data_IF_396609198260
#
_entry.id   IF_396609198260
#
_cell.length_a   1.000
_cell.length_b   1.000
_cell.length_c   1.000
_cell.angle_alpha   90.00
_cell.angle_beta   90.00
_cell.angle_gamma   90.00
#
_symmetry.space_group_name_H-M   'P 1'
#
loop_
_entity.id
_entity.type
_entity.pdbx_description
1 polymer ?
#
# COMPACT_ATOMS: atom_id res chain seq x y z
N UNK A 1 20.89 -21.33 -7.58
CA UNK A 1 20.71 -20.22 -8.93
C UNK A 1 21.91 -19.76 -9.17
N UNK A 2 21.97 -19.59 -10.54
CA UNK A 2 22.79 -18.64 -11.23
C UNK A 2 22.86 -17.43 -10.71
N UNK A 3 23.86 -16.64 -10.24
CA UNK A 3 23.48 -15.39 -9.27
C UNK A 3 24.21 -14.36 -10.93
N UNK A 4 23.43 -14.15 -11.65
CA UNK A 4 23.64 -12.79 -12.69
C UNK A 4 23.80 -11.47 -11.55
N UNK A 5 24.14 -10.58 -12.65
CA UNK A 5 24.64 -9.50 -12.38
C UNK A 5 23.91 -8.05 -13.03
N UNK A 6 23.14 -7.49 -12.26
CA UNK A 6 21.52 -6.92 -12.67
C UNK A 6 22.28 -5.58 -12.43
N UNK A 7 21.53 -4.22 -13.83
CA UNK A 7 21.62 -2.98 -13.65
C UNK A 7 20.73 -2.18 -13.72
N UNK A 8 20.66 -1.40 -12.44
CA UNK A 8 19.46 -0.05 -12.82
C UNK A 8 19.76 1.09 -12.28
N UNK A 9 18.84 2.43 -13.05
CA UNK A 9 19.17 3.60 -12.69
C UNK A 9 17.97 3.30 -11.61
N UNK A 10 18.82 3.74 -9.90
CA UNK A 10 18.21 3.92 -8.68
C UNK A 10 17.96 5.20 -8.23
N UNK A 11 18.01 6.45 -9.18
CA UNK A 11 17.20 7.81 -9.21
C UNK A 11 16.41 7.88 -9.74
N UNK A 12 15.54 8.91 -9.67
CA UNK A 12 13.95 9.11 -10.45
C UNK A 12 14.26 8.92 -11.88
N UNK A 13 13.33 9.44 -12.85
CA UNK A 13 13.64 9.41 -14.09
C UNK A 13 13.76 10.92 -14.74
N UNK A 14 14.68 11.47 -15.69
CA UNK A 14 14.24 12.77 -16.07
C UNK A 14 15.23 13.34 -16.10
N UNK A 15 15.60 14.28 -16.15
CA UNK A 15 16.94 15.52 -16.10
C UNK A 15 17.06 15.86 -14.77
N UNK A 16 18.76 15.52 -14.20
CA UNK A 16 18.60 15.86 -12.69
C UNK A 16 20.50 16.67 -12.60
N UNK A 17 20.45 17.50 -11.52
CA UNK A 17 21.88 17.17 -11.11
C UNK A 17 22.90 16.16 -11.11
N UNK A 18 21.97 15.09 -10.25
CA UNK A 18 22.65 14.00 -10.41
C UNK A 18 22.13 12.61 -10.80
N UNK A 19 22.06 11.58 -11.61
CA UNK A 19 21.55 10.60 -11.21
C UNK A 19 22.80 9.60 -10.82
N UNK A 20 21.99 7.97 -10.49
CA UNK A 20 22.73 6.74 -9.64
C UNK A 20 22.42 5.70 -10.25
N UNK A 21 23.08 5.00 -11.13
CA UNK A 21 23.55 3.77 -11.54
C UNK A 21 23.67 2.75 -10.64
N UNK A 22 22.96 1.76 -10.05
CA UNK A 22 23.01 1.18 -9.15
C UNK A 22 23.39 -0.85 -9.65
N UNK A 23 24.63 -1.26 -10.00
CA UNK A 23 25.10 -2.30 -10.13
C UNK A 23 24.88 -3.60 -9.01
N UNK A 24 24.76 -4.67 -8.92
CA UNK A 24 24.59 -5.72 -8.04
C UNK A 24 24.72 -7.24 -8.40
N UNK A 25 25.45 -7.67 -7.80
CA UNK A 25 25.91 -8.78 -8.33
C UNK A 25 27.66 -10.00 -8.64
N UNK A 26 27.90 -11.04 -8.80
CA UNK A 26 29.43 -11.69 -9.10
C UNK A 26 30.07 -10.59 -10.06
N UNK A 27 29.46 -9.77 -10.97
CA UNK A 27 30.14 -8.89 -11.86
C UNK A 27 30.87 -7.44 -11.74
N UNK A 28 30.15 -7.28 -10.51
CA UNK A 28 30.13 -5.93 -10.29
C UNK A 28 31.72 -5.25 -10.10
N UNK A 29 32.48 -6.27 -9.49
CA UNK A 29 34.23 -5.86 -9.62
C UNK A 29 34.83 -5.85 -11.13
N UNK A 30 34.15 -7.00 -11.66
CA UNK A 30 34.82 -7.03 -13.01
C UNK A 30 34.79 -5.89 -14.14
N UNK A 31 32.94 -5.53 -13.59
CA UNK A 31 32.53 -3.92 -14.31
C UNK A 31 33.06 -2.80 -13.60
N UNK A 32 33.16 -3.00 -12.40
CA UNK A 32 34.44 -1.49 -12.05
C UNK A 32 35.63 -1.63 -12.39
N UNK A 33 36.48 -2.45 -12.69
CA UNK A 33 37.77 -2.35 -13.54
C UNK A 33 37.49 -1.86 -15.17
N UNK A 34 36.54 -2.60 -15.71
CA UNK A 34 36.11 -2.34 -17.23
C UNK A 34 36.14 -1.16 -17.55
N UNK A 35 35.08 -0.25 -16.90
CA UNK A 35 34.74 1.00 -16.40
C UNK A 35 35.82 2.34 -16.17
N UNK A 36 36.66 1.57 -15.08
CA UNK A 36 37.69 2.83 -15.27
C UNK A 36 39.21 2.34 -15.99
N UNK A 37 38.86 1.04 -16.61
CA UNK A 37 40.17 0.87 -17.47
C UNK A 37 41.24 0.45 -16.51
N UNK A 38 41.24 0.37 -15.38
CA UNK A 38 42.09 -0.12 -14.54
C UNK A 38 41.76 -1.67 -13.96
N UNK A 39 42.69 -2.66 -14.67
CA UNK A 39 43.00 -3.62 -14.25
C UNK A 39 43.04 -4.10 -12.50
N UNK A 40 43.97 -2.96 -11.84
CA UNK A 40 44.64 -3.05 -10.24
C UNK A 40 43.37 -3.00 -9.77
N UNK A 41 42.35 -2.44 -9.89
CA UNK A 41 41.37 -1.47 -8.98
C UNK A 41 40.81 -2.55 -8.03
N UNK A 42 41.33 -2.00 -6.99
CA UNK A 42 40.48 -2.60 -5.86
C UNK A 42 39.33 -2.25 -5.51
N UNK A 43 38.58 -3.87 -5.40
CA UNK A 43 36.74 -3.52 -5.08
C UNK A 43 36.99 -3.98 -3.82
N UNK A 44 37.02 -2.36 -2.91
CA UNK A 44 36.86 -2.66 -1.92
C UNK A 44 35.83 -1.42 -1.64
N UNK A 45 35.41 -1.51 0.08
CA UNK A 45 34.45 -0.62 0.84
C UNK A 45 34.63 0.57 0.77
N UNK A 46 33.89 1.60 0.15
CA UNK A 46 33.99 3.06 0.31
C UNK A 46 33.30 3.89 -0.68
N UNK A 47 33.72 5.35 -0.60
CA UNK A 47 33.57 6.14 -1.52
C UNK A 47 34.79 6.52 -2.56
N UNK A 48 34.70 6.55 -3.69
CA UNK A 48 35.76 6.38 -4.49
C UNK A 48 35.73 7.79 -5.54
N UNK A 49 36.43 8.76 -6.03
CA UNK A 49 36.31 9.34 -7.45
C UNK A 49 36.74 8.72 -8.13
N UNK A 50 36.08 8.56 -9.60
CA UNK A 50 36.51 7.78 -10.84
C UNK A 50 36.13 8.74 -11.97
N UNK A 51 37.00 8.08 -12.93
CA UNK A 51 36.36 8.69 -14.55
C UNK A 51 36.19 7.25 -14.96
N UNK A 52 35.24 7.67 -15.25
CA UNK A 52 34.43 6.03 -15.59
C UNK A 52 34.21 6.30 -17.03
N UNK A 53 34.45 5.20 -17.88
CA UNK A 53 34.83 5.28 -19.78
C UNK A 53 33.27 4.64 -20.08
N UNK A 54 32.39 5.53 -20.96
CA UNK A 54 30.91 5.10 -21.45
C UNK A 54 30.99 4.62 -22.71
N UNK A 55 32.43 4.92 -23.31
CA UNK A 55 32.47 3.81 -24.19
C UNK A 55 32.58 5.16 -25.63
N UNK A 56 32.28 6.24 -25.50
CA UNK A 56 32.89 7.71 -26.12
C UNK A 56 33.59 8.19 -25.46
N UNK A 57 33.92 8.26 -23.72
CA UNK A 57 34.64 9.72 -22.98
C UNK A 57 34.98 9.03 -21.99
N UNK A 58 35.80 9.81 -21.35
CA UNK A 58 35.13 9.53 -19.32
C UNK A 58 34.79 10.76 -19.07
N UNK A 59 34.30 10.42 -17.65
CA UNK A 59 33.00 10.99 -17.18
C UNK A 59 33.33 10.93 -15.53
N UNK A 60 33.50 11.86 -14.73
CA UNK A 60 33.52 12.12 -13.65
C UNK A 60 32.46 11.30 -12.75
N UNK A 61 32.35 10.72 -12.28
CA UNK A 61 31.71 9.69 -10.99
C UNK A 61 32.44 9.80 -9.70
N UNK A 62 31.48 9.47 -8.74
CA UNK A 62 31.68 9.05 -7.53
C UNK A 62 31.08 8.05 -7.37
N UNK A 63 31.85 6.77 -7.26
CA UNK A 63 31.70 5.30 -7.24
C UNK A 63 31.60 4.92 -5.27
N UNK A 64 30.53 4.45 -4.80
CA UNK A 64 30.22 4.08 -3.77
C UNK A 64 30.56 2.09 -3.69
N UNK A 65 31.06 1.63 -3.48
CA UNK A 65 31.70 0.29 -3.37
C UNK A 65 30.89 -0.71 -1.98
N UNK A 66 30.32 -1.78 -2.12
CA UNK A 66 29.63 -2.88 -0.90
C UNK A 66 30.16 -4.08 -1.34
N UNK A 67 30.69 -4.53 -0.50
CA UNK A 67 31.48 -5.80 -0.42
C UNK A 67 30.70 -6.65 0.12
N UNK A 68 29.75 -7.70 -0.84
CA UNK A 68 29.32 -8.69 0.06
C UNK A 68 30.15 -9.68 0.94
N UNK A 69 29.36 -9.55 2.45
CA UNK A 69 27.49 -9.78 2.38
C UNK A 69 26.92 -8.20 3.06
N UNK A 70 28.18 -6.87 3.23
CA UNK A 70 27.91 -5.85 3.84
C UNK A 70 27.40 -4.89 3.10
N UNK A 71 26.60 -4.99 1.68
CA UNK A 71 25.62 -4.35 1.09
C UNK A 71 23.81 -4.47 1.00
N UNK A 72 22.96 -4.00 0.33
CA UNK A 72 22.05 -3.89 0.52
C UNK A 72 21.20 -5.26 0.04
N UNK A 73 21.79 -5.69 -1.07
CA UNK A 73 21.37 -6.80 -1.74
C UNK A 73 21.96 -8.22 -1.13
N UNK A 74 23.10 -8.22 -0.20
CA UNK A 74 23.77 -9.19 0.29
C UNK A 74 25.06 -9.70 -1.10
N UNK A 75 25.18 -8.70 -2.11
CA UNK A 75 25.94 -8.87 -2.81
C UNK A 75 27.18 -8.21 -3.48
N UNK A 76 28.17 -8.14 -4.45
CA UNK A 76 28.93 -7.28 -4.14
C UNK A 76 28.37 -5.73 -5.62
N UNK A 77 27.91 -4.55 -4.44
CA UNK A 77 27.30 -3.80 -5.11
C UNK A 77 27.78 -2.45 -5.46
N UNK A 78 27.99 -1.65 -6.73
CA UNK A 78 28.53 -0.60 -7.06
C UNK A 78 27.24 -0.06 -6.97
N UNK A 79 27.58 1.61 -6.69
CA UNK A 79 26.76 3.02 -6.98
C UNK A 79 27.34 4.18 -7.80
N UNK A 80 27.06 4.34 -9.14
CA UNK A 80 27.43 5.52 -10.16
C UNK A 80 27.11 6.48 -9.73
N UNK A 81 27.61 7.77 -8.95
CA UNK A 81 26.60 8.64 -8.85
C UNK A 81 27.41 9.57 -10.05
N UNK A 82 26.70 10.08 -11.21
CA UNK A 82 27.20 10.56 -11.95
C UNK A 82 26.44 11.86 -12.43
N UNK A 83 27.11 12.78 -13.41
CA UNK A 83 25.83 14.41 -13.96
C UNK A 83 24.36 13.18 -14.53
N UNK A 84 23.00 14.21 -13.93
CA UNK A 84 21.80 13.16 -14.15
C UNK A 84 21.41 13.78 -15.90
N UNK A 85 22.00 13.97 -16.64
CA UNK A 85 21.74 13.62 -18.32
C UNK A 85 21.61 12.36 -18.54
N UNK A 86 20.19 12.86 -19.62
CA UNK A 86 19.67 11.47 -19.95
C UNK A 86 20.18 10.64 -20.67
N UNK A 87 20.69 11.24 -21.84
CA UNK A 87 21.96 10.54 -22.85
C UNK A 87 22.87 9.45 -22.21
N UNK A 88 23.58 10.32 -21.29
CA UNK A 88 24.77 10.05 -20.17
C UNK A 88 24.47 8.48 -19.67
N UNK A 89 23.34 8.74 -19.05
CA UNK A 89 22.84 7.54 -18.12
C UNK A 89 22.69 6.58 -18.98
N UNK A 90 21.57 6.97 -20.01
CA UNK A 90 21.54 5.48 -20.79
C UNK A 90 22.41 4.92 -21.84
N UNK A 91 23.82 5.79 -22.18
CA UNK A 91 25.19 5.28 -22.87
C UNK A 91 25.62 4.31 -21.97
N UNK A 92 25.75 5.10 -20.20
CA UNK A 92 26.62 4.43 -19.42
C UNK A 92 25.92 2.76 -18.59
N UNK A 93 24.46 2.86 -18.65
CA UNK A 93 23.81 1.70 -18.65
C UNK A 93 24.02 0.78 -19.60
N UNK A 94 23.89 1.00 -21.07
CA UNK A 94 24.41 0.15 -22.23
C UNK A 94 25.15 -0.30 -21.83
N UNK A 95 26.35 0.17 -21.73
CA UNK A 95 27.98 -0.15 -21.43
C UNK A 95 27.51 -0.98 -20.29
N UNK A 96 27.28 -0.85 -19.19
CA UNK A 96 27.52 -1.73 -18.15
C UNK A 96 26.73 -3.14 -18.61
N UNK A 97 25.83 -3.12 -19.45
CA UNK A 97 24.79 -4.17 -20.18
C UNK A 97 26.01 -4.69 -21.08
N UNK A 98 26.94 -4.00 -21.69
CA UNK A 98 27.99 -4.95 -22.93
C UNK A 98 28.71 -5.43 -21.75
N UNK A 99 29.05 -5.19 -20.75
CA UNK A 99 29.65 -5.60 -19.84
C UNK A 99 29.25 -7.36 -19.15
N UNK A 100 28.34 -7.42 -19.83
CA UNK A 100 27.93 -8.68 -18.90
C UNK A 100 26.92 -8.28 -17.73
N UNK A 101 25.83 -7.44 -17.35
CA UNK A 101 24.98 -7.26 -16.24
C UNK A 101 23.69 -7.41 -17.25
N UNK A 102 22.42 -7.66 -16.47
CA UNK A 102 21.21 -7.37 -17.79
C UNK A 102 20.53 -6.22 -16.66
N UNK A 103 19.48 -5.70 -17.66
CA UNK A 103 18.64 -4.40 -16.73
C UNK A 103 17.76 -5.55 -15.53
N UNK A 104 17.82 -5.08 -14.49
CA UNK A 104 17.05 -5.35 -13.42
C UNK A 104 15.92 -5.14 -13.54
N UNK A 105 14.84 -6.24 -13.13
CA UNK A 105 12.91 -5.74 -13.10
C UNK A 105 12.88 -4.94 -11.91
N UNK A 106 11.62 -4.78 -11.94
CA UNK A 106 11.09 -3.84 -11.11
C UNK A 106 10.91 -4.92 -9.49
N UNK A 107 11.55 -4.02 -8.55
CA UNK A 107 12.24 -4.20 -6.95
C UNK A 107 12.85 -5.36 -7.00
N UNK A 108 14.07 -5.90 -8.41
CA UNK A 108 14.75 -7.05 -7.78
C UNK A 108 15.87 -7.03 -6.76
N UNK A 109 16.53 -5.36 -6.63
CA UNK A 109 17.36 -5.69 -5.84
C UNK A 109 16.72 -6.08 -3.91
N UNK A 110 15.68 -4.98 -3.84
CA UNK A 110 14.77 -5.47 -2.59
C UNK A 110 14.44 -7.56 -2.72
N UNK A 111 14.11 -7.42 -3.87
CA UNK A 111 14.05 -9.37 -4.39
C UNK A 111 15.48 -10.01 -3.34
N UNK A 112 16.43 -9.54 -3.86
CA UNK A 112 17.68 -10.21 -3.78
C UNK A 112 17.88 -10.00 -2.16
N UNK A 113 17.89 -8.61 -1.69
CA UNK A 113 17.67 -8.68 -0.41
C UNK A 113 17.02 -9.47 0.85
N UNK A 114 15.66 -9.96 0.23
CA UNK A 114 14.72 -10.67 0.94
C UNK A 114 15.61 -12.59 0.48
N UNK A 115 15.75 -12.86 -0.57
CA UNK A 115 16.48 -13.88 -1.08
C UNK A 115 17.70 -14.39 -0.08
N UNK A 116 18.59 -13.59 -0.17
CA UNK A 116 19.71 -13.28 0.45
C UNK A 116 19.55 -13.31 2.37
N UNK A 117 18.62 -12.89 2.79
CA UNK A 117 18.27 -13.64 3.95
C UNK A 117 18.65 -12.01 4.77
N UNK A 118 18.93 -10.81 3.94
CA UNK A 118 19.29 -8.89 4.36
C UNK A 118 18.09 -8.75 5.27
N UNK A 119 17.10 -8.90 4.94
CA UNK A 119 15.29 -8.25 4.78
C UNK A 119 14.75 -9.42 5.18
N UNK A 120 13.79 -9.17 5.73
CA UNK A 120 12.06 -10.09 5.72
C UNK A 120 11.38 -9.27 5.00
N UNK A 121 10.47 -9.72 4.94
CA UNK A 121 9.16 -9.81 4.41
C UNK A 121 8.77 -8.58 4.40
N UNK A 122 8.21 -8.43 5.62
CA UNK A 122 7.88 -7.65 6.41
C UNK A 122 8.82 -6.26 6.23
N UNK A 123 10.11 -5.84 6.51
CA UNK A 123 10.94 -4.95 6.30
C UNK A 123 10.73 -4.40 4.37
N UNK A 124 10.97 -5.67 3.61
CA UNK A 124 10.63 -5.38 2.15
C UNK A 124 9.26 -4.31 2.04
N UNK A 125 8.29 -4.76 2.59
CA UNK A 125 7.23 -4.32 2.16
C UNK A 125 7.46 -3.06 3.05
N UNK A 126 7.92 -2.91 3.82
CA UNK A 126 8.19 -1.17 4.87
C UNK A 126 9.16 -0.40 3.23
N UNK A 127 9.69 -1.08 2.99
CA UNK A 127 10.34 -0.37 1.86
C UNK A 127 9.20 0.54 1.16
N UNK A 128 8.43 -0.25 0.06
CA UNK A 128 7.63 -0.18 -0.92
C UNK A 128 6.44 0.98 -0.04
N UNK A 129 5.64 0.76 0.86
CA UNK A 129 4.76 1.62 1.49
C UNK A 129 5.72 2.69 2.39
N UNK A 130 7.14 3.12 2.29
CA UNK A 130 7.74 3.98 2.49
C UNK A 130 7.88 4.86 1.23
N UNK A 131 7.98 4.07 -0.03
CA UNK A 131 8.41 5.31 -1.02
C UNK A 131 6.71 5.49 -1.66
N UNK A 132 5.89 4.89 -1.03
CA UNK A 132 4.35 5.07 -1.91
C UNK A 132 3.67 6.02 -0.84
N UNK A 133 4.51 6.19 0.49
CA UNK A 133 3.90 7.02 1.23
C UNK A 133 3.39 8.12 1.15
N UNK A 134 2.35 8.84 1.75
CA UNK A 134 1.45 9.91 1.01
C UNK A 134 1.33 11.11 2.09
N UNK A 135 1.41 11.02 3.58
CA UNK A 135 1.23 11.30 4.53
C UNK A 135 2.18 11.21 5.49
N UNK A 136 2.29 11.81 6.89
CA UNK A 136 3.16 11.93 8.08
C UNK A 136 2.61 10.49 8.45
N UNK A 137 1.44 9.62 8.58
CA UNK A 137 1.10 8.67 9.35
C UNK A 137 1.41 7.31 8.78
N UNK A 138 1.52 7.29 7.10
CA UNK A 138 2.07 6.26 6.42
C UNK A 138 3.63 6.49 6.30
N UNK A 139 4.04 7.48 6.62
CA UNK A 139 5.64 7.15 6.52
C UNK A 139 5.95 6.41 7.91
N UNK A 140 5.24 7.03 8.98
CA UNK A 140 5.46 6.68 10.34
C UNK A 140 5.22 5.13 10.62
N UNK A 141 4.30 4.47 9.77
CA UNK A 141 4.19 2.77 10.13
C UNK A 141 5.19 2.16 9.20
N UNK A 142 4.93 2.96 7.67
CA UNK A 142 6.09 2.09 6.87
C UNK A 142 7.59 2.54 7.45
N UNK A 143 8.42 2.87 8.43
CA UNK A 143 8.96 3.38 9.04
C UNK A 143 9.20 2.38 9.98
N UNK A 144 8.16 2.12 11.03
CA UNK A 144 7.94 0.82 12.56
C UNK A 144 8.18 -0.65 11.23
N UNK A 145 7.53 -0.98 10.10
CA UNK A 145 7.73 -1.96 9.51
C UNK A 145 9.55 -2.47 9.13
N UNK A 146 9.99 -1.09 8.62
CA UNK A 146 11.55 -1.26 8.69
C UNK A 146 11.92 -1.53 9.50
N UNK A 147 11.75 -0.88 10.79
CA UNK A 147 12.48 -1.06 12.21
C UNK A 147 12.54 -2.63 12.48
N UNK A 148 11.28 -3.16 12.00
CA UNK A 148 10.82 -4.53 12.12
C UNK A 148 10.11 -4.85 13.47
N UNK A 149 9.09 -3.67 13.43
CA UNK A 149 8.02 -4.03 13.87
C UNK A 149 6.99 -4.83 14.27
N UNK A 150 6.69 -4.71 13.23
CA UNK A 150 5.87 -6.00 12.66
C UNK A 150 6.20 -7.53 12.68
N UNK A 151 7.46 -7.40 12.22
CA UNK A 151 8.65 -8.71 12.38
C UNK A 151 8.94 -9.56 13.93
N UNK A 152 8.95 -8.55 14.48
CA UNK A 152 8.82 -8.98 15.91
C UNK A 152 7.38 -9.30 16.47
N UNK A 153 6.33 -9.19 16.13
CA UNK A 153 5.69 -9.41 16.71
C UNK A 153 4.82 -10.29 16.18
N UNK A 154 5.17 -10.81 14.55
CA UNK A 154 4.84 -12.29 14.20
C UNK A 154 5.71 -13.04 14.49
N UNK A 155 7.24 -13.19 15.10
CA UNK A 155 8.05 -13.74 15.38
C UNK A 155 7.84 -14.11 17.14
N UNK A 156 7.47 -13.35 17.86
CA UNK A 156 7.29 -13.18 19.13
C UNK A 156 5.54 -14.31 19.35
N UNK A 157 4.70 -14.33 18.50
CA UNK A 157 3.46 -14.92 18.27
C UNK A 157 3.72 -16.17 17.52
N UNK A 158 4.57 -16.74 16.09
CA UNK A 158 5.36 -17.70 16.23
C UNK A 158 5.96 -18.25 17.21
N UNK A 159 6.54 -18.17 17.93
CA UNK A 159 7.09 -18.79 19.36
C UNK A 159 6.53 -19.53 20.11
N UNK A 160 5.54 -18.06 20.58
CA UNK A 160 4.46 -18.85 21.73
C UNK A 160 3.69 -20.10 20.91
N UNK A 161 3.27 -19.72 19.97
CA UNK A 161 2.57 -21.16 19.37
C UNK A 161 3.04 -22.12 19.29
N UNK A 162 4.81 -22.17 18.74
CA UNK A 162 5.47 -23.32 18.81
C UNK A 162 5.49 -23.89 20.61
N UNK A 163 5.70 -22.80 21.19
CA UNK A 163 5.67 -23.54 22.41
C UNK A 163 4.29 -24.66 22.82
N UNK A 164 3.43 -23.90 22.65
CA UNK A 164 2.52 -24.78 22.54
C UNK A 164 2.13 -25.81 21.84
N UNK A 165 2.55 -25.99 21.20
CA UNK A 165 2.39 -27.27 20.02
C UNK A 165 3.57 -28.07 20.80
N UNK A 166 5.00 -27.99 21.15
CA UNK A 166 5.78 -28.59 21.50
C UNK A 166 4.90 -29.28 23.29
N UNK A 167 4.47 -28.55 23.84
CA UNK A 167 3.29 -28.77 25.05
C UNK A 167 2.67 -29.93 24.77
N UNK A 168 1.85 -29.89 23.59
CA UNK A 168 0.56 -30.55 23.13
C UNK A 168 1.21 -32.28 22.44
N UNK A 169 2.62 -31.88 21.88
CA UNK A 169 3.01 -33.26 20.82
C UNK A 169 3.68 -34.01 22.25
N UNK A 170 4.37 -32.80 23.19
CA UNK A 170 4.96 -33.73 24.92
C UNK A 170 4.00 -34.61 25.73
N UNK A 171 2.97 -33.61 25.33
CA UNK A 171 1.78 -34.44 25.96
C UNK A 171 0.96 -35.92 24.99
N UNK A 172 1.29 -36.27 24.27
CA UNK A 172 0.79 -37.44 23.22
C UNK A 172 1.62 -38.68 23.52
N UNK A 173 3.51 -38.03 24.24
CA UNK A 173 4.37 -38.97 23.94
C UNK A 173 4.05 -39.78 25.15
N UNK A 174 3.68 -39.46 26.21
CA UNK A 174 2.86 -40.10 28.06
C UNK A 174 1.92 -40.89 27.66
N UNK A 175 2.48 -42.43 27.97
CA UNK A 175 1.43 -43.25 27.99
C UNK A 175 0.34 -43.20 28.95
N UNK A 176 -1.10 -43.46 28.80
CA UNK A 176 -2.33 -43.35 29.44
C UNK A 176 -1.98 -43.63 30.97
N UNK A 177 -0.54 -44.06 31.62
CA UNK A 177 -0.53 -44.66 32.77
C UNK A 177 0.03 -43.91 33.62
N UNK A 178 0.54 -43.02 33.29
CA UNK A 178 1.66 -41.53 33.88
C UNK A 178 0.65 -40.46 34.10
N UNK A 179 0.19 -39.92 34.89
CA UNK A 179 -0.55 -38.95 35.67
C UNK A 179 0.23 -37.57 35.74
N UNK A 180 1.68 -37.53 35.03
CA UNK A 180 2.20 -36.52 34.54
C UNK A 180 2.34 -35.84 33.42
N UNK A 181 0.56 -35.96 32.58
CA UNK A 181 0.26 -35.19 31.56
C UNK A 181 -0.08 -33.92 31.84
N UNK A 182 0.39 -32.81 30.73
CA UNK A 182 0.20 -31.43 30.72
C UNK A 182 -1.57 -31.44 31.00
N UNK A 183 -1.54 -30.80 32.11
CA UNK A 183 -3.38 -30.24 32.67
C UNK A 183 -3.41 -29.31 32.01
N UNK A 184 -4.62 -29.36 31.82
CA UNK A 184 -5.51 -28.19 30.82
C UNK A 184 -5.28 -26.87 31.50
N UNK A 185 -5.33 -26.73 32.42
CA UNK A 185 -5.12 -25.26 33.54
C UNK A 185 -3.70 -25.13 33.44
N UNK A 186 -2.98 -25.62 32.98
CA UNK A 186 -1.49 -24.60 32.49
C UNK A 186 -1.17 -24.15 31.82
N UNK A 187 -1.95 -25.04 30.32
CA UNK A 187 -2.45 -24.66 28.73
C UNK A 187 -3.16 -23.37 28.69
N UNK A 188 -4.10 -23.08 29.53
CA UNK A 188 -5.43 -21.45 29.28
C UNK A 188 -4.61 -20.59 29.64
N UNK A 189 -3.65 -20.66 30.33
CA UNK A 189 -3.56 -18.61 30.52
C UNK A 189 -2.15 -18.53 28.82
N UNK A 190 -1.54 -19.55 28.80
CA UNK A 190 -0.92 -19.75 27.52
C UNK A 190 -1.50 -19.04 25.85
N UNK A 191 -2.52 -20.13 26.11
CA UNK A 191 -4.22 -19.83 24.84
C UNK A 191 -4.47 -18.24 25.05
N UNK A 192 -4.92 -18.19 26.27
CA UNK A 192 -5.24 -16.74 26.01
C UNK A 192 -4.52 -16.01 25.85
N UNK A 193 -3.37 -15.65 26.48
CA UNK A 193 -2.48 -14.50 26.38
C UNK A 193 -2.11 -14.20 25.39
N UNK A 194 -1.86 -15.73 24.05
CA UNK A 194 -1.77 -15.75 22.31
C UNK A 194 -3.00 -15.44 21.86
N UNK A 195 -3.97 -15.76 22.04
CA UNK A 195 -5.33 -15.18 21.63
C UNK A 195 -5.48 -13.57 21.73
N UNK A 196 -5.28 -12.99 23.24
CA UNK A 196 -5.23 -11.59 23.50
C UNK A 196 -4.26 -10.96 22.22
N UNK A 197 -3.03 -11.31 21.97
CA UNK A 197 -1.96 -11.33 21.43
C UNK A 197 -2.26 -10.83 19.77
N UNK A 198 -3.15 -11.73 19.10
CA UNK A 198 -3.20 -12.20 17.75
C UNK A 198 -4.36 -11.24 17.73
N UNK A 199 -5.50 -10.88 18.36
CA UNK A 199 -6.33 -9.78 18.14
C UNK A 199 -5.93 -8.48 18.25
N UNK A 200 -4.77 -8.29 19.44
CA UNK A 200 -4.28 -7.07 19.05
C UNK A 200 -3.94 -6.65 18.02
N UNK A 201 -3.00 -7.26 17.13
CA UNK A 201 -2.05 -7.28 16.08
C UNK A 201 -3.09 -7.47 14.94
N UNK A 202 -3.80 -8.14 14.95
CA UNK A 202 -5.31 -8.25 14.16
C UNK A 202 -5.53 -6.33 14.15
N UNK A 203 -6.51 -6.08 14.94
CA UNK A 203 -6.82 -4.92 15.41
C UNK A 203 -5.80 -3.59 15.00
N UNK A 204 -4.69 -3.95 15.11
CA UNK A 204 -3.57 -3.13 14.91
C UNK A 204 -3.20 -2.82 13.61
N UNK A 205 -3.58 -4.04 12.49
CA UNK A 205 -3.05 -3.60 11.41
C UNK A 205 -4.71 -3.58 10.64
N UNK A 206 -5.47 -3.75 11.17
CA UNK A 206 -6.75 -3.23 10.64
C UNK A 206 -7.29 -1.48 10.94
N UNK A 207 -6.84 -0.90 11.84
CA UNK A 207 -7.38 0.32 11.89
C UNK A 207 -7.06 2.00 11.77
N UNK A 208 -6.18 0.99 10.62
CA UNK A 208 -5.83 2.76 9.48
C UNK A 208 -5.32 2.03 8.44
N UNK A 209 -6.97 2.47 7.49
CA UNK A 209 -6.92 2.09 5.84
C UNK A 209 -5.84 2.87 5.67
N UNK A 210 -4.76 2.94 5.38
CA UNK A 210 -4.09 4.74 4.99
C UNK A 210 -3.45 4.24 3.24
N UNK A 211 -3.83 5.15 2.56
CA UNK A 211 -4.58 5.46 1.04
C UNK A 211 -3.40 5.66 0.09
N UNK A 212 -3.91 4.16 -1.03
CA UNK A 212 -2.74 4.22 -1.94
C UNK A 212 -3.44 4.84 -3.23
N UNK A 213 -4.62 4.87 -3.35
CA UNK A 213 -5.13 5.92 -4.48
C UNK A 213 -5.85 7.14 -3.57
N UNK A 214 -5.80 8.08 -4.60
CA UNK A 214 -6.63 9.34 -3.86
C UNK A 214 -7.98 8.69 -3.79
N UNK A 215 -8.52 8.77 -2.67
CA UNK A 215 -9.90 8.81 -2.47
C UNK A 215 -10.54 9.65 -3.58
N UNK A 216 -11.27 8.71 -4.40
CA UNK A 216 -12.36 9.39 -5.11
C UNK A 216 -13.62 10.05 -4.71
N UNK A 217 -14.26 10.99 -4.49
CA UNK A 217 -14.76 11.30 -3.80
C UNK A 217 -16.13 12.07 -5.20
N UNK A 218 -16.84 11.44 -5.79
CA UNK A 218 -18.18 11.82 -6.64
C UNK A 218 -19.13 12.92 -6.11
N UNK A 219 -19.41 14.15 -6.48
CA UNK A 219 -20.69 14.25 -6.85
C UNK A 219 -21.23 14.49 -7.40
N UNK A 220 -22.51 13.27 -7.29
CA UNK A 220 -23.70 13.10 -8.04
C UNK A 220 -24.90 13.68 -7.40
N UNK A 221 -26.38 13.85 -8.76
CA UNK A 221 -27.52 14.39 -7.93
C UNK A 221 -28.02 14.79 -8.94
N UNK A 222 -29.23 15.20 -8.91
CA UNK A 222 -30.11 15.87 -10.61
C UNK A 222 -29.34 16.95 -10.89
N UNK A 223 -30.16 17.90 -12.47
CA UNK A 223 -29.64 19.17 -12.64
C UNK A 223 -30.06 20.13 -11.35
N UNK A 224 -28.94 21.11 -11.18
CA UNK A 224 -29.36 22.07 -10.78
C UNK A 224 -29.35 21.74 -9.02
N UNK A 225 -29.41 20.63 -8.76
CA UNK A 225 -28.90 20.31 -6.97
C UNK A 225 -27.96 21.06 -6.11
N UNK A 226 -27.09 21.91 -6.82
CA UNK A 226 -25.99 22.64 -6.65
C UNK A 226 -24.65 22.12 -6.14
N UNK A 227 -24.19 21.23 -7.39
CA UNK A 227 -23.46 20.16 -7.24
C UNK A 227 -22.69 20.99 -7.30
N UNK A 228 -21.33 21.71 -8.00
CA UNK A 228 -20.90 22.64 -8.80
C UNK A 228 -20.83 24.05 -7.59
N UNK A 229 -21.77 23.96 -7.21
CA UNK A 229 -21.67 25.09 -5.97
C UNK A 229 -20.90 24.45 -4.71
N UNK A 230 -21.25 23.35 -4.48
CA UNK A 230 -20.71 22.29 -2.91
C UNK A 230 -19.32 22.05 -3.76
N UNK A 231 -19.03 22.06 -4.89
CA UNK A 231 -17.77 21.12 -5.26
C UNK A 231 -16.73 22.57 -4.81
N UNK A 232 -17.37 23.93 -5.01
CA UNK A 232 -15.91 25.34 -5.12
C UNK A 232 -16.19 25.41 -3.58
N UNK A 233 -17.58 25.01 -2.91
CA UNK A 233 -17.58 25.26 -1.38
C UNK A 233 -16.25 24.15 -0.37
N UNK A 234 -16.84 22.93 -1.12
CA UNK A 234 -15.50 22.46 -0.75
C UNK A 234 -14.00 22.31 -0.98
N UNK A 235 -13.47 23.16 -2.00
CA UNK A 235 -12.52 23.58 -2.37
C UNK A 235 -12.06 24.34 -1.56
N UNK A 236 -12.83 25.09 -1.18
CA UNK A 236 -12.40 26.76 -0.91
C UNK A 236 -12.42 27.55 -2.15
N UNK A 237 -12.33 27.52 -3.30
CA UNK A 237 -11.83 28.40 -4.45
C UNK A 237 -12.80 28.12 -5.60
N UNK A 238 -12.97 29.15 -6.14
CA UNK A 238 -14.11 28.71 -7.50
C UNK A 238 -13.08 28.62 -8.53
N UNK A 239 -13.46 26.65 -8.92
CA UNK A 239 -12.79 26.23 -9.77
C UNK A 239 -13.68 25.90 -11.08
N UNK A 240 -14.97 25.28 -10.47
CA UNK A 240 -16.70 25.04 -11.38
C UNK A 240 -17.26 25.84 -11.84
N UNK A 241 -17.77 26.69 -12.75
CA UNK A 241 -18.72 27.83 -13.48
C UNK A 241 -19.81 27.15 -13.07
N UNK A 242 -20.07 28.04 -12.52
CA UNK A 242 -21.27 28.14 -11.93
C UNK A 242 -21.95 29.32 -12.84
N UNK A 243 -22.62 28.60 -13.42
CA UNK A 243 -23.44 29.24 -14.86
C UNK A 243 -25.08 28.92 -14.71
N UNK A 244 -25.84 30.12 -14.56
CA UNK A 244 -27.51 29.67 -14.57
C UNK A 244 -28.33 29.23 -15.81
N UNK A 245 -27.29 28.85 -17.09
CA UNK A 245 -27.60 28.02 -18.56
C UNK A 245 -27.42 26.87 -18.31
N UNK A 246 -28.52 25.88 -18.55
CA UNK A 246 -28.42 24.38 -19.19
C UNK A 246 -27.63 24.34 -20.08
N UNK A 247 -26.55 23.05 -19.99
CA UNK A 247 -25.63 22.53 -20.93
C UNK A 247 -24.31 23.56 -21.13
N UNK A 248 -23.57 24.18 -20.41
CA UNK A 248 -22.52 24.52 -20.73
C UNK A 248 -20.80 23.99 -19.66
N UNK A 249 -20.90 22.67 -19.35
CA UNK A 249 -19.93 22.10 -18.29
C UNK A 249 -20.03 20.71 -19.47
N UNK A 250 -19.38 20.23 -20.30
CA UNK A 250 -19.14 19.29 -21.29
C UNK A 250 -18.06 18.09 -20.42
N UNK A 251 -17.32 18.92 -19.17
CA UNK A 251 -15.58 18.50 -18.64
C UNK A 251 -16.30 17.95 -17.74
N UNK A 252 -15.81 16.47 -17.18
CA UNK A 252 -15.78 16.37 -15.85
C UNK A 252 -14.53 17.32 -15.04
N UNK A 253 -15.04 18.23 -14.31
CA UNK A 253 -13.96 18.67 -13.32
C UNK A 253 -13.40 17.29 -12.51
N UNK A 254 -12.19 17.66 -12.18
CA UNK A 254 -11.52 16.85 -10.96
C UNK A 254 -10.36 17.67 -10.48
N UNK A 255 -10.67 17.66 -9.60
CA UNK A 255 -9.65 18.74 -8.47
C UNK A 255 -9.27 17.72 -7.57
N UNK A 256 -7.79 18.10 -7.03
CA UNK A 256 -6.96 17.45 -5.84
C UNK A 256 -7.63 18.46 -5.16
N UNK A 257 -7.90 17.82 -3.95
CA UNK A 257 -8.33 18.16 -2.79
C UNK A 257 -7.58 17.67 -1.36
N UNK A 258 -7.53 18.72 -0.29
CA UNK A 258 -6.34 17.95 0.80
C UNK A 258 -7.64 18.41 1.81
N UNK A 259 -7.80 17.17 2.02
CA UNK A 259 -8.80 17.11 3.14
C UNK A 259 -8.03 16.08 4.74
N UNK A 260 -7.75 16.86 6.05
CA UNK A 260 -7.66 16.15 6.65
C UNK A 260 -6.21 15.50 6.66
N UNK A 261 -5.32 16.66 5.94
CA UNK A 261 -4.02 16.14 5.82
C UNK A 261 -3.82 14.84 4.67
N UNK A 262 -4.83 14.35 4.10
CA UNK A 262 -4.90 13.57 2.87
C UNK A 262 -5.22 14.07 1.13
N UNK A 263 -4.87 13.41 0.78
CA UNK A 263 -5.02 13.87 -0.79
C UNK A 263 -6.60 13.00 -1.15
N UNK A 264 -7.27 13.59 -1.85
CA UNK A 264 -8.54 13.33 -2.33
C UNK A 264 -8.87 13.99 -3.70
N UNK A 265 -9.53 12.72 -4.94
CA UNK A 265 -9.67 13.65 -5.56
C UNK A 265 -11.27 13.86 -6.13
N UNK A 266 -11.70 15.28 -5.96
CA UNK A 266 -12.94 15.20 -6.17
C UNK A 266 -13.19 15.29 -7.37
N UNK A 267 -14.48 14.74 -7.58
CA UNK A 267 -15.17 14.99 -9.13
C UNK A 267 -16.58 15.49 -9.03
N UNK A 268 -16.75 16.41 -9.87
CA UNK A 268 -18.27 17.30 -10.11
C UNK A 268 -18.36 16.15 -11.41
N UNK A 269 -19.71 15.39 -11.46
CA UNK A 269 -20.55 14.67 -12.19
C UNK A 269 -21.71 15.46 -12.73
N UNK A 270 -21.48 16.78 -12.70
CA UNK A 270 -22.42 17.74 -13.43
C UNK A 270 -22.82 17.58 -14.61
N UNK A 271 -21.58 16.86 -15.47
CA UNK A 271 -22.26 16.99 -17.11
C UNK A 271 -23.32 15.83 -16.99
N UNK A 272 -23.55 14.83 -16.31
CA UNK A 272 -24.91 13.59 -16.38
C UNK A 272 -25.91 14.03 -16.12
N UNK A 273 -26.48 14.92 -16.73
CA UNK A 273 -27.82 15.46 -17.02
C UNK A 273 -28.87 14.46 -17.99
N UNK A 274 -29.68 13.84 -17.62
CA UNK A 274 -30.71 13.32 -18.28
C UNK A 274 -32.10 13.84 -19.50
N UNK A 275 -31.19 14.20 -20.33
CA UNK A 275 -32.14 14.17 -21.71
C UNK A 275 -31.59 13.19 -22.65
N UNK A 276 -32.64 12.42 -22.82
CA UNK A 276 -32.39 11.34 -24.19
C UNK A 276 -32.85 12.37 -25.54
N UNK A 277 -31.44 11.96 -26.26
CA UNK A 277 -32.00 13.04 -27.51
C UNK A 277 -30.38 12.63 -28.60
N UNK A 278 -29.44 12.39 -28.08
CA UNK A 278 -27.87 12.10 -29.35
C UNK A 278 -27.19 11.07 -28.50
N UNK A 279 -26.10 10.71 -29.81
CA UNK A 279 -25.67 9.49 -29.52
C UNK A 279 -24.19 10.17 -28.68
N UNK A 280 -23.95 11.30 -28.53
CA UNK A 280 -22.69 12.06 -27.56
C UNK A 280 -23.90 12.14 -26.08
N UNK A 281 -25.17 12.05 -25.82
CA UNK A 281 -25.49 11.73 -24.52
C UNK A 281 -24.72 10.33 -24.06
N UNK A 282 -25.04 9.18 -24.63
CA UNK A 282 -25.07 7.98 -24.46
C UNK A 282 -23.70 7.76 -23.90
N UNK A 283 -22.67 8.41 -24.70
CA UNK A 283 -21.22 8.38 -24.35
C UNK A 283 -20.66 9.02 -22.77
N UNK A 284 -21.75 10.04 -22.74
CA UNK A 284 -21.61 11.01 -21.52
C UNK A 284 -21.91 10.28 -20.25
N UNK A 285 -23.17 9.45 -20.69
CA UNK A 285 -23.90 8.84 -19.77
C UNK A 285 -22.89 7.66 -19.14
N UNK A 286 -22.34 7.05 -20.15
CA UNK A 286 -21.26 5.74 -19.98
C UNK A 286 -19.92 6.17 -18.82
N UNK A 287 -19.44 7.28 -19.34
CA UNK A 287 -18.25 7.84 -18.61
C UNK A 287 -18.80 8.22 -17.24
N UNK A 288 -20.40 8.35 -17.29
CA UNK A 288 -20.78 8.74 -15.89
C UNK A 288 -21.04 7.35 -14.52
N UNK A 289 -21.34 6.45 -14.92
CA UNK A 289 -21.40 5.01 -14.83
C UNK A 289 -20.21 4.94 -14.64
N UNK A 290 -19.36 4.75 -15.43
CA UNK A 290 -17.77 4.55 -14.96
C UNK A 290 -17.74 4.75 -13.62
N UNK A 291 -17.34 6.29 -14.20
CA UNK A 291 -16.88 7.48 -12.73
C UNK A 291 -17.47 6.89 -11.72
N UNK A 292 -18.89 6.77 -11.55
CA UNK A 292 -19.62 6.40 -9.95
C UNK A 292 -19.28 5.38 -9.85
N UNK A 293 -19.02 3.94 -10.64
CA UNK A 293 -18.31 2.53 -10.63
C UNK A 293 -16.81 2.79 -10.07
N UNK A 294 -16.42 3.47 -10.31
CA UNK A 294 -14.66 3.89 -9.77
C UNK A 294 -15.07 5.07 -8.64
N UNK A 295 -15.73 5.01 -8.15
CA UNK A 295 -15.75 6.07 -6.55
C UNK A 295 -15.80 5.36 -5.59
N UNK A 296 -14.75 5.77 -4.74
CA UNK A 296 -14.72 4.96 -3.21
C UNK A 296 -16.10 5.91 -2.47
N UNK A 297 -16.68 7.07 -2.94
CA UNK A 297 -17.60 7.60 -2.08
C UNK A 297 -18.64 8.53 -2.93
N UNK A 298 -19.60 8.46 -3.33
CA UNK A 298 -20.90 9.06 -3.60
C UNK A 298 -21.60 9.78 -2.81
N UNK A 299 -21.66 11.21 -3.12
CA UNK A 299 -22.54 11.94 -2.47
C UNK A 299 -23.11 12.33 -3.23
N UNK A 300 -24.85 12.42 -3.17
CA UNK A 300 -25.66 12.03 -3.75
C UNK A 300 -26.53 13.56 -3.22
N UNK A 301 -26.76 14.50 -4.13
CA UNK A 301 -27.16 16.17 -3.80
C UNK A 301 -28.59 16.16 -4.34
N UNK A 302 -29.66 16.32 -3.33
CA UNK A 302 -30.78 16.34 -3.38
C UNK A 302 -31.37 17.40 -3.02
N UNK A 303 -31.77 18.69 -3.72
CA UNK A 303 -32.62 19.74 -2.85
C UNK A 303 -33.15 19.13 -2.39
N UNK A 304 -33.55 20.42 -1.38
CA UNK A 304 -34.53 20.44 -0.49
C UNK A 304 -35.97 20.64 -0.50
N UNK A 305 -36.32 21.26 -1.63
CA UNK A 305 -37.80 21.41 -2.19
C UNK A 305 -37.99 21.01 -3.36
N UNK A 306 -37.13 19.76 -3.92
CA UNK A 306 -37.67 19.37 -5.11
C UNK A 306 -36.47 18.05 -5.24
N UNK A 307 -36.49 16.75 -4.11
CA UNK A 307 -36.00 15.82 -3.40
C UNK A 307 -36.14 14.51 -5.05
N UNK A 308 -35.20 14.90 -5.75
CA UNK A 308 -35.37 13.21 -6.85
C UNK A 308 -34.12 12.57 -6.39
N UNK A 309 -34.60 11.19 -5.40
CA UNK A 309 -33.89 10.07 -5.27
C UNK A 309 -33.92 8.49 -5.62
N UNK A 310 -35.14 8.47 -7.08
CA UNK A 310 -35.31 7.67 -8.11
C UNK A 310 -33.92 6.95 -8.37
N UNK A 311 -32.76 7.69 -8.73
CA UNK A 311 -31.42 7.23 -9.29
C UNK A 311 -30.12 7.54 -8.05
N UNK A 312 -30.60 7.48 -6.99
CA UNK A 312 -29.82 7.19 -5.74
C UNK A 312 -29.34 5.95 -5.52
N UNK A 313 -27.66 5.79 -5.85
CA UNK A 313 -27.06 4.53 -5.19
C UNK A 313 -27.65 4.22 -3.84
N UNK A 314 -27.54 2.83 -3.35
CA UNK A 314 -27.75 2.56 -2.43
C UNK A 314 -26.70 2.73 -1.21
N UNK A 315 -25.72 2.66 -1.89
CA UNK A 315 -23.95 2.50 -0.83
C UNK A 315 -23.86 4.58 -0.82
N UNK A 316 -24.52 5.80 -1.51
CA UNK A 316 -24.11 6.61 -1.14
C UNK A 316 -25.13 7.64 -0.26
N UNK A 317 -23.81 8.39 0.32
CA UNK A 317 -24.16 9.51 0.93
C UNK A 317 -25.15 10.60 0.50
N UNK A 318 -26.28 10.83 1.21
CA UNK A 318 -27.26 11.93 1.22
C UNK A 318 -27.02 13.57 1.39
N UNK A 319 -27.01 14.34 0.57
CA UNK A 319 -26.78 15.45 1.01
C UNK A 319 -27.88 16.35 0.75
N UNK A 320 -28.41 16.66 1.67
CA UNK A 320 -29.85 17.66 1.45
C UNK A 320 -29.69 18.83 1.07
N UNK A 321 -29.37 19.51 0.10
CA UNK A 321 -28.99 20.84 -0.33
C UNK A 321 -29.99 21.97 -0.24
N UNK A 322 -29.49 23.06 -0.41
CA UNK A 322 -30.53 24.18 -0.45
C UNK A 322 -31.56 24.60 0.40
N UNK A 323 -31.41 24.19 1.96
CA UNK A 323 -31.85 24.34 2.93
C UNK A 323 -32.70 25.45 3.26
N UNK A 324 -31.92 26.41 2.89
CA UNK A 324 -32.58 27.59 3.02
C UNK A 324 -33.57 28.37 2.16
N UNK A 325 -33.96 27.77 1.03
CA UNK A 325 -34.58 28.11 -0.04
C UNK A 325 -36.08 28.19 0.87
N UNK A 326 -37.24 28.99 0.19
CA UNK A 326 -38.63 28.63 0.62
C UNK A 326 -39.53 27.51 -0.06
N UNK A 327 -39.94 26.98 0.98
CA UNK A 327 -40.28 25.35 0.82
C UNK A 327 -39.45 24.57 0.77
N UNK A 328 -38.13 24.40 1.43
CA UNK A 328 -37.49 23.22 1.83
C UNK A 328 -38.06 22.34 2.71
N UNK A 329 -38.39 21.16 2.23
CA UNK A 329 -38.81 20.01 3.14
C UNK A 329 -37.73 19.99 4.29
N UNK A 330 -38.35 19.01 5.51
CA UNK A 330 -36.72 18.47 6.53
C UNK A 330 -36.16 17.70 5.78
N UNK A 331 -35.00 17.78 6.05
CA UNK A 331 -33.89 16.48 5.53
C UNK A 331 -34.44 15.15 6.72
N UNK A 332 -33.99 14.15 5.85
CA UNK A 332 -34.49 12.63 6.16
C UNK A 332 -33.22 12.59 7.11
N UNK A 333 -33.52 11.97 8.33
CA UNK A 333 -32.55 11.62 8.90
C UNK A 333 -30.87 11.32 9.09
N UNK A 334 -31.14 10.55 8.09
CA UNK A 334 -30.04 9.75 7.16
C UNK A 334 -28.87 11.03 6.44
N UNK A 335 -29.73 12.16 6.17
CA UNK A 335 -28.96 13.16 5.29
C UNK A 335 -28.29 14.25 5.69
N UNK A 336 -27.39 15.12 5.45
CA UNK A 336 -27.06 15.57 5.37
C UNK A 336 -27.20 16.90 5.17
N UNK A 337 -28.08 17.77 6.15
CA UNK A 337 -28.79 19.16 5.58
C UNK A 337 -27.48 20.60 5.46
N UNK A 338 -27.57 20.77 3.79
CA UNK A 338 -26.32 21.88 3.65
C UNK A 338 -27.12 22.79 2.96
N UNK A 339 -26.32 24.58 3.24
CA UNK A 339 -26.61 25.74 2.80
C UNK A 339 -25.41 26.28 1.84
N UNK A 340 -25.18 26.02 0.99
CA UNK A 340 -23.39 26.72 0.49
C UNK A 340 -23.29 27.99 0.61
N UNK A 341 -24.99 28.56 0.16
CA UNK A 341 -24.70 30.20 0.71
C UNK A 341 -24.55 30.87 1.56
N UNK A 342 -25.87 30.15 2.78
CA UNK A 342 -25.39 30.63 4.57
C UNK A 342 -24.46 29.52 5.10
N UNK A 343 -23.50 28.88 4.47
CA UNK A 343 -22.31 28.09 5.02
C UNK A 343 -23.04 27.03 5.76
N UNK A 344 -24.32 26.46 5.61
CA UNK A 344 -24.65 25.68 7.07
C UNK A 344 -24.38 24.17 6.17
N UNK A 345 -24.23 23.64 7.39
CA UNK A 345 -23.55 22.01 7.29
C UNK A 345 -22.20 22.13 6.81
N UNK A 346 -21.61 22.94 6.18
CA UNK A 346 -20.41 22.52 5.05
C UNK A 346 -19.28 22.23 5.84
N UNK A 347 -18.95 22.75 7.23
CA UNK A 347 -18.11 22.45 8.09
C UNK A 347 -18.35 20.97 8.86
N UNK A 348 -19.55 20.10 8.66
CA UNK A 348 -19.71 19.45 9.54
C UNK A 348 -19.84 17.57 8.15
N UNK A 349 -20.14 18.32 6.90
CA UNK A 349 -19.93 17.45 6.01
C UNK A 349 -18.40 17.37 5.48
N UNK A 350 -17.46 18.40 5.74
CA UNK A 350 -15.52 18.34 5.72
C UNK A 350 -15.64 17.27 7.10
N UNK A 351 -16.09 17.64 7.92
CA UNK A 351 -15.37 17.06 8.86
C UNK A 351 -16.32 15.41 9.21
N UNK A 352 -17.24 14.66 8.85
CA UNK A 352 -17.80 13.21 8.49
C UNK A 352 -16.63 12.61 7.15
N UNK A 353 -16.30 13.65 6.13
CA UNK A 353 -15.83 13.09 5.04
C UNK A 353 -14.23 13.09 5.61
N UNK A 354 -13.46 13.72 6.41
CA UNK A 354 -12.41 13.59 6.90
C UNK A 354 -12.29 12.18 7.91
N UNK A 355 -13.43 12.12 8.59
CA UNK A 355 -13.64 10.78 9.33
C UNK A 355 -13.64 10.01 8.80
N UNK A 356 -14.26 9.68 7.47
CA UNK A 356 -14.54 8.44 6.58
C UNK A 356 -13.95 7.84 5.61
N UNK A 357 -12.80 9.31 5.07
CA UNK A 357 -11.45 9.25 4.41
C UNK A 357 -10.46 7.89 5.00
N UNK A 358 -10.42 7.57 5.76
CA UNK A 358 -9.38 6.37 6.38
C UNK A 358 -10.00 5.02 6.14
N UNK A 359 -11.11 4.95 5.82
CA UNK A 359 -11.99 3.42 5.62
C UNK A 359 -12.08 3.48 3.88
N UNK A 360 -11.75 4.24 2.89
CA UNK A 360 -11.96 4.41 1.68
C UNK A 360 -10.81 4.06 0.84
N UNK A 361 -10.30 3.97 1.15
CA UNK A 361 -8.70 3.77 -0.38
C UNK A 361 -7.92 3.03 0.70
N UNK A 362 -7.64 1.48 -0.42
CA UNK A 362 -6.83 0.77 -0.58
C UNK A 362 -5.37 0.80 -1.46
N UNK A 363 -4.71 1.74 -0.48
CA UNK A 363 -3.10 2.05 -1.45
C UNK A 363 -2.46 0.58 -1.23
N UNK A 364 -1.22 0.74 -1.52
CA UNK A 364 -0.36 -0.28 -1.53
C UNK A 364 -0.14 -0.67 0.33
N UNK A 365 -0.15 0.39 1.65
CA UNK A 365 -0.26 0.23 2.69
C UNK A 365 -1.63 -0.33 3.22
N UNK A 366 -2.12 0.10 2.90
CA UNK A 366 -3.98 -0.37 3.19
C UNK A 366 -4.14 -2.18 2.50
N UNK A 367 -3.77 -2.35 1.22
CA UNK A 367 -3.76 -3.66 0.72
C UNK A 367 -2.75 -4.89 1.64
N UNK A 368 -1.21 -4.28 2.45
CA UNK A 368 -0.69 -4.66 3.07
C UNK A 368 -0.81 -5.35 4.08
N UNK A 369 -1.44 -4.37 4.34
CA UNK A 369 -2.48 -4.51 5.80
C UNK A 369 -3.42 -5.25 6.04
N UNK A 370 -4.34 -5.18 4.96
CA UNK A 370 -5.27 -5.95 5.21
C UNK A 370 -4.99 -7.55 5.24
N UNK A 371 -3.63 -7.66 4.25
CA UNK A 371 -3.16 -8.89 4.20
C UNK A 371 -2.75 -9.46 5.39
N UNK A 372 -1.92 -8.85 6.51
CA UNK A 372 -1.64 -9.14 7.80
C UNK A 372 -2.75 -9.18 8.56
N UNK A 373 -3.80 -8.47 8.43
CA UNK A 373 -4.69 -8.56 9.18
C UNK A 373 -5.41 -9.78 9.17
N UNK A 374 -5.67 -10.18 7.72
CA UNK A 374 -6.10 -11.49 7.24
C UNK A 374 -5.23 -12.69 7.85
N UNK A 375 -4.44 -13.08 7.74
CA UNK A 375 -3.42 -13.36 8.05
C UNK A 375 -3.50 -13.99 9.88
N UNK A 376 -3.32 -12.58 10.37
CA UNK A 376 -3.45 -12.86 12.24
C UNK A 376 -5.40 -13.25 12.43
N UNK A 377 -6.16 -12.83 11.84
CA UNK A 377 -7.73 -12.93 11.75
C UNK A 377 -7.51 -14.87 11.79
N UNK A 378 -7.07 -15.24 10.61
CA UNK A 378 -6.37 -16.75 10.52
C UNK A 378 -5.87 -17.56 11.57
N UNK A 379 -4.87 -17.23 11.76
CA UNK A 379 -4.21 -17.91 12.92
C UNK A 379 -4.94 -17.93 14.49
N UNK A 380 -5.56 -16.57 15.09
CA UNK A 380 -6.34 -16.46 15.46
C UNK A 380 -7.52 -17.57 15.73
N UNK A 381 -8.15 -17.58 14.33
CA UNK A 381 -9.14 -18.80 14.06
C UNK A 381 -8.60 -19.97 14.76
N UNK A 382 -7.60 -20.35 14.08
CA UNK A 382 -7.07 -21.75 14.06
C UNK A 382 -6.59 -21.84 15.60
N UNK A 383 -6.18 -21.49 16.23
CA UNK A 383 -6.03 -21.17 18.03
C UNK A 383 -7.13 -21.66 18.67
N UNK A 384 -8.52 -20.80 18.29
CA UNK A 384 -9.67 -20.99 18.88
C UNK A 384 -10.18 -22.43 18.82
N UNK A 385 -10.22 -22.71 17.51
CA UNK A 385 -10.15 -24.39 17.26
C UNK A 385 -9.28 -25.43 18.04
N UNK A 386 -7.98 -24.77 18.03
CA UNK A 386 -7.10 -25.80 19.04
C UNK A 386 -7.38 -26.05 20.13
N UNK A 387 -7.82 -24.66 20.88
CA UNK A 387 -8.65 -24.53 22.22
C UNK A 387 -9.91 -25.35 22.19
N UNK A 388 -11.08 -25.41 21.40
CA UNK A 388 -12.04 -26.13 21.97
C UNK A 388 -11.73 -27.83 21.67
N UNK A 389 -10.59 -28.19 20.52
CA UNK A 389 -10.42 -29.51 20.51
C UNK A 389 -9.99 -30.31 21.92
N UNK A 390 -9.15 -29.14 23.15
CA UNK A 390 -8.55 -29.49 24.04
C UNK A 390 -10.15 -29.23 24.86
N UNK A 391 -10.82 -28.67 25.04
CA UNK A 391 -11.97 -28.59 25.80
C UNK A 391 -12.92 -29.87 25.54
N UNK A 392 -13.12 -30.03 24.27
CA UNK A 392 -14.02 -30.99 24.15
C UNK A 392 -13.30 -32.79 24.24
N UNK A 393 -12.27 -32.62 24.58
CA UNK A 393 -11.24 -34.03 24.84
C UNK A 393 -11.06 -34.58 23.10
N UNK A 394 -11.37 -33.95 22.31
CA UNK A 394 -11.23 -34.70 20.89
C UNK A 394 -9.13 -35.03 20.94
N UNK A 395 -8.78 -35.74 20.02
CA UNK A 395 -7.46 -36.23 19.84
C UNK A 395 -6.52 -35.20 19.99
N UNK A 396 -5.23 -35.10 21.06
CA UNK A 396 -4.03 -33.46 21.02
C UNK A 396 -3.82 -33.54 19.60
N UNK A 397 -3.57 -34.56 18.43
CA UNK A 397 -3.34 -34.65 17.13
C UNK A 397 -3.81 -33.37 16.15
N UNK A 398 -5.43 -33.42 16.44
CA UNK A 398 -6.09 -31.90 15.74
C UNK A 398 -5.76 -30.83 16.34
N UNK A 399 -5.74 -30.70 17.74
CA UNK A 399 -5.08 -29.32 18.26
C UNK A 399 -3.60 -28.94 17.97
N UNK A 400 -2.78 -30.02 17.56
CA UNK A 400 -1.43 -29.81 17.97
C UNK A 400 -1.10 -29.24 15.94
N UNK A 401 -2.23 -30.46 14.98
CA UNK A 401 -1.91 -29.38 13.81
C UNK A 401 -3.13 -28.03 13.82
N UNK A 402 -4.01 -27.68 14.72
CA UNK A 402 -4.91 -26.49 14.08
C UNK A 402 -3.65 -25.47 14.64
N UNK A 403 -2.52 -25.67 15.60
CA UNK A 403 -1.36 -24.78 15.82
C UNK A 403 -0.45 -24.57 14.97
N UNK A 404 -0.37 -25.61 14.02
CA UNK A 404 0.74 -25.96 13.03
C UNK A 404 0.14 -24.93 11.95
N UNK A 405 -1.15 -24.89 11.64
CA UNK A 405 -2.10 -23.96 10.72
C UNK A 405 -1.38 -22.51 11.03
N UNK A 406 -1.65 -22.14 12.33
CA UNK A 406 -2.61 -20.99 12.83
C UNK A 406 -0.71 -20.39 12.70
N UNK A 407 0.25 -21.34 13.19
CA UNK A 407 1.84 -20.93 12.85
C UNK A 407 2.29 -20.51 11.01
N UNK A 408 1.50 -21.46 10.32
CA UNK A 408 1.11 -21.25 9.13
C UNK A 408 1.10 -20.16 8.18
N UNK A 409 -0.07 -20.22 8.79
CA UNK A 409 -0.72 -18.19 8.25
C UNK A 409 0.36 -17.34 8.84
N UNK A 410 1.02 -17.10 10.19
CA UNK A 410 1.89 -16.01 10.47
C UNK A 410 3.35 -16.17 9.45
N UNK A 411 3.31 -17.21 9.25
CA UNK A 411 4.59 -17.74 8.66
C UNK A 411 4.53 -17.24 6.88
N UNK A 412 3.42 -16.54 6.53
CA UNK A 412 2.90 -15.75 5.24
C UNK A 412 3.46 -14.46 5.25
N UNK A 413 3.15 -14.26 6.81
CA UNK A 413 3.68 -12.76 6.63
C UNK A 413 5.31 -12.42 6.58
N UNK A 414 5.40 -13.10 7.47
CA UNK A 414 7.32 -13.20 7.13
C UNK A 414 7.80 -13.45 6.01
N UNK A 415 7.11 -14.49 5.56
CA UNK A 415 7.65 -14.76 4.34
C UNK A 415 8.03 -15.92 4.45
N UNK A 416 8.32 -16.72 5.31
CA UNK A 416 9.28 -17.89 5.69
C UNK A 416 8.32 -19.26 4.64
N UNK A 417 7.46 -19.01 4.59
CA UNK A 417 6.60 -20.09 4.04
C UNK A 417 6.50 -19.99 2.26
N UNK A 418 7.04 -19.35 1.68
CA UNK A 418 7.62 -19.49 0.40
C UNK A 418 6.57 -19.19 -1.09
N UNK A 419 5.59 -18.33 -0.73
CA UNK A 419 4.47 -18.12 -1.76
C UNK A 419 4.79 -17.58 -2.76
N UNK A 420 5.92 -18.15 -3.61
CA UNK A 420 6.13 -16.87 -4.72
C UNK A 420 5.29 -16.12 -5.03
N UNK A 421 4.25 -16.62 -5.88
CA UNK A 421 3.15 -15.92 -6.11
C UNK A 421 2.75 -14.66 -5.18
N UNK A 422 3.01 -14.80 -4.13
CA UNK A 422 2.82 -13.55 -3.38
C UNK A 422 3.92 -12.40 -3.74
N UNK A 423 5.59 -12.71 -3.30
CA UNK A 423 6.14 -12.47 -3.56
C UNK A 423 6.74 -11.67 -4.56
N UNK A 424 6.15 -12.06 -6.24
CA UNK A 424 6.06 -11.69 -7.42
C UNK A 424 5.27 -10.85 -7.63
N UNK A 425 4.06 -10.60 -6.74
CA UNK A 425 3.07 -9.40 -6.70
C UNK A 425 3.52 -8.32 -6.42
N UNK A 426 4.03 -8.35 -4.83
CA UNK A 426 4.96 -7.46 -3.68
C UNK A 426 5.56 -6.71 -4.79
N UNK A 427 6.80 -7.56 -5.18
CA UNK A 427 8.10 -7.12 -6.06
C UNK A 427 8.05 -6.54 -7.18
N UNK A 428 6.81 -7.03 -8.45
CA UNK A 428 6.56 -6.36 -8.95
C UNK A 428 5.38 -5.09 -9.46
N UNK A 429 5.22 -4.22 -8.14
CA UNK A 429 5.19 -2.61 -7.78
C UNK A 429 6.10 -1.97 -7.55
N UNK A 430 7.36 -2.36 -7.28
CA UNK A 430 8.59 -1.60 -7.21
C UNK A 430 9.23 -1.00 -8.21
N UNK A 431 9.42 0.36 -7.71
CA UNK A 431 9.95 0.95 -9.30
C UNK A 431 11.26 0.62 -9.67
N UNK A 432 11.25 0.56 -11.14
CA UNK A 432 13.13 0.26 -11.66
C UNK A 432 14.21 0.59 -10.49
N UNK A 433 14.89 -0.34 -10.21
CA UNK A 433 16.60 0.47 -8.91
C UNK A 433 16.09 0.04 -7.56
N UNK A 434 14.76 -0.26 -7.26
CA UNK A 434 15.11 -0.69 -6.13
C UNK A 434 14.85 -2.20 -5.74
#
# INVERSE_FOLDING_TARGET
MQSDTIVARASPRGAAERAILRVSGPAAARIARELTQDPALAFRRGAQTWRVFDGRGFIPALALLFEAPRSYTGEDTLELHIPGSLPLVECLQARIQQLGARAAEPGEFTRRAFLNGRIDLTRAEGVLALIEARNAEERRAALEWLGGGLEREVRAAGAALLDLRALCEAALDFDESDTAGVQRAELQPLFEALRWRLRQAAEQSGTRSLHGERARIVLAGAPSAGKSSLFNALLGAPRALVDAAPGTTRDVLREDWTLGGQQVLLCDAAGLSQLPGDELDAQAQARAREMLAQADLVLWIARADDPQLAARPQDSWLVWSQVDRPGAQPAPPEALAISVEKQIGIAELRAKLSHALPMMSGGVMGELRARHRAAFEAAHSHLECAWRHLCDHVPLELCAEELRLAQAELEQISGESGVEDVLDRIFARFCLGK
#
